data_IF_936663946134
#
_entry.id   IF_936663946134
#
_cell.length_a   1.000
_cell.length_b   1.000
_cell.length_c   1.000
_cell.angle_alpha   90.00
_cell.angle_beta   90.00
_cell.angle_gamma   90.00
#
_symmetry.space_group_name_H-M   'P 1'
#
loop_
_entity.id
_entity.type
_entity.pdbx_description
1 polymer ?
#
# COMPACT_ATOMS: atom_id res chain seq x y z
N UNK A 1 -6.86 -6.43 38.82
CA UNK A 1 -8.00 -6.14 38.12
C UNK A 1 -7.05 -6.04 36.60
N UNK A 2 -6.31 -7.17 35.62
CA UNK A 2 -5.76 -7.04 34.34
C UNK A 2 -6.48 -6.67 33.34
N UNK A 3 -6.64 -5.24 32.94
CA UNK A 3 -7.46 -4.47 31.92
C UNK A 3 -7.17 -5.88 30.81
N UNK A 4 -8.05 -5.95 30.02
CA UNK A 4 -8.70 -7.18 28.88
C UNK A 4 -7.68 -6.34 27.99
N UNK A 5 -6.74 -6.84 27.22
CA UNK A 5 -6.23 -5.92 25.85
C UNK A 5 -7.06 -5.97 25.18
N UNK A 6 -6.92 -5.28 24.50
CA UNK A 6 -8.44 -5.15 23.27
C UNK A 6 -7.60 -5.42 21.78
N UNK A 7 -6.21 -6.17 21.59
CA UNK A 7 -5.70 -6.43 20.48
C UNK A 7 -6.24 -7.52 20.37
N UNK A 8 -6.86 -8.59 21.70
CA UNK A 8 -6.88 -10.04 21.31
C UNK A 8 -8.32 -10.46 20.56
N UNK A 9 -8.50 -9.89 20.15
CA UNK A 9 -10.22 -10.12 19.79
C UNK A 9 -9.91 -10.18 18.38
N UNK A 10 -8.96 -9.47 17.27
CA UNK A 10 -9.11 -9.81 15.80
C UNK A 10 -9.17 -10.58 15.09
N UNK A 11 -9.80 -11.31 14.53
CA UNK A 11 -10.49 -12.83 14.02
C UNK A 11 -9.15 -12.72 12.82
N UNK A 12 -8.33 -14.22 13.26
CA UNK A 12 -7.27 -15.17 12.19
C UNK A 12 -7.70 -14.91 10.63
N UNK A 13 -8.89 -14.82 10.31
CA UNK A 13 -9.47 -15.27 9.12
C UNK A 13 -9.19 -13.69 8.75
N UNK A 14 -9.16 -12.40 9.48
CA UNK A 14 -8.45 -11.04 8.75
C UNK A 14 -7.16 -10.75 8.57
N UNK A 15 -6.09 -11.88 9.52
CA UNK A 15 -4.57 -11.73 9.07
C UNK A 15 -4.42 -12.69 7.88
N UNK A 16 -5.25 -13.69 7.31
CA UNK A 16 -4.86 -14.11 6.55
C UNK A 16 -5.65 -13.66 4.90
N UNK A 17 -6.75 -12.82 5.20
CA UNK A 17 -7.11 -11.89 4.50
C UNK A 17 -6.08 -10.83 3.60
N UNK A 18 -5.44 -10.18 4.68
CA UNK A 18 -4.48 -9.20 4.37
C UNK A 18 -3.65 -9.77 3.72
N UNK A 19 -2.57 -10.88 4.24
CA UNK A 19 -1.58 -11.41 3.70
C UNK A 19 -2.19 -11.84 2.33
N UNK A 20 -3.27 -12.72 2.03
CA UNK A 20 -3.74 -12.91 0.34
C UNK A 20 -3.70 -11.85 -0.30
N UNK A 21 -4.71 -10.80 0.44
CA UNK A 21 -4.29 -9.25 -0.83
C UNK A 21 -3.15 -8.88 -0.79
N UNK A 22 -1.97 -9.04 -0.11
CA UNK A 22 -0.94 -8.57 -0.20
C UNK A 22 0.07 -9.70 -1.36
N UNK A 23 -0.14 -11.00 -1.35
CA UNK A 23 0.11 -11.59 -2.43
C UNK A 23 -0.32 -11.18 -3.60
N UNK A 24 -1.22 -11.22 -3.64
CA UNK A 24 -2.24 -10.76 -4.42
C UNK A 24 -1.78 -9.45 -5.54
N UNK A 25 -1.74 -8.37 -4.82
CA UNK A 25 -0.93 -7.40 -5.52
C UNK A 25 0.45 -7.03 -5.88
N UNK A 26 1.15 -8.24 -5.37
CA UNK A 26 3.28 -8.33 -5.46
C UNK A 26 2.84 -8.90 -7.17
N UNK A 27 1.54 -9.88 -7.25
CA UNK A 27 1.55 -10.89 -8.11
C UNK A 27 1.35 -9.46 -9.43
N UNK A 28 0.24 -8.83 -8.87
CA UNK A 28 -0.26 -7.59 -10.03
C UNK A 28 0.87 -6.94 -10.68
N UNK A 29 1.64 -6.80 -9.50
CA UNK A 29 3.12 -5.69 -9.59
C UNK A 29 3.93 -6.20 -10.81
N UNK A 30 4.10 -7.90 -10.26
CA UNK A 30 5.41 -8.38 -11.07
C UNK A 30 4.66 -8.12 -12.54
N UNK A 31 3.21 -9.14 -12.58
CA UNK A 31 2.82 -8.64 -13.97
C UNK A 31 2.70 -7.56 -15.16
N UNK A 32 2.33 -6.66 -14.21
CA UNK A 32 3.00 -4.92 -14.44
C UNK A 32 4.11 -5.36 -15.15
N UNK A 33 5.04 -5.25 -14.33
CA UNK A 33 6.71 -5.22 -14.46
C UNK A 33 7.27 -5.75 -15.98
N UNK A 34 6.67 -7.19 -15.84
CA UNK A 34 6.65 -8.06 -16.98
C UNK A 34 6.71 -7.64 -18.14
N UNK A 35 4.89 -7.32 -18.15
CA UNK A 35 4.65 -6.73 -19.39
C UNK A 35 5.19 -4.94 -20.01
N UNK A 36 5.76 -4.57 -18.58
CA UNK A 36 6.29 -2.88 -18.56
C UNK A 36 8.31 -3.70 -19.96
N UNK A 37 8.65 -4.58 -19.30
CA UNK A 37 9.74 -4.93 -19.72
C UNK A 37 9.82 -5.72 -21.34
N UNK A 38 8.70 -5.86 -21.42
CA UNK A 38 8.61 -6.54 -22.72
C UNK A 38 7.69 -7.87 -22.86
N UNK A 39 7.13 -8.38 -22.17
CA UNK A 39 6.39 -9.72 -21.99
C UNK A 39 4.95 -9.13 -22.56
N UNK A 40 4.77 -10.38 -23.56
CA UNK A 40 3.56 -9.76 -23.87
C UNK A 40 1.90 -9.74 -23.28
N UNK A 41 1.94 -9.37 -22.31
CA UNK A 41 1.05 -8.82 -21.33
C UNK A 41 -0.34 -7.48 -21.43
N UNK A 42 -1.38 -7.27 -21.44
CA UNK A 42 -1.76 -6.52 -21.17
C UNK A 42 -1.79 -5.39 -20.20
N UNK A 43 -0.82 -4.48 -20.12
CA UNK A 43 -0.35 -4.24 -19.07
C UNK A 43 -0.89 -2.90 -18.41
N UNK A 44 -2.34 -2.72 -19.21
CA UNK A 44 -3.20 -1.81 -18.55
C UNK A 44 -3.98 -2.52 -17.76
N UNK A 45 -4.62 -3.85 -17.86
CA UNK A 45 -5.18 -4.57 -17.34
C UNK A 45 -4.51 -5.15 -15.48
N UNK A 46 -3.08 -4.67 -15.77
CA UNK A 46 -1.67 -5.49 -14.91
C UNK A 46 -2.12 -3.61 -13.82
N UNK A 47 -1.82 -2.40 -14.86
CA UNK A 47 -1.93 -1.23 -13.87
C UNK A 47 -3.06 -1.49 -13.10
N UNK A 48 -4.43 -1.58 -13.77
CA UNK A 48 -5.52 -1.47 -13.02
C UNK A 48 -5.62 -2.82 -11.64
N UNK A 49 -5.20 -3.45 -11.87
CA UNK A 49 -5.10 -4.67 -10.71
C UNK A 49 -4.20 -4.02 -9.97
N UNK A 50 -3.56 -3.41 -10.13
CA UNK A 50 -2.14 -2.83 -9.05
C UNK A 50 -3.06 -1.97 -8.49
N UNK A 51 -3.85 -1.28 -9.22
CA UNK A 51 -4.71 -0.04 -8.46
C UNK A 51 -5.87 -0.48 -7.67
N UNK A 52 -6.15 -1.50 -8.11
CA UNK A 52 -7.65 -1.84 -7.40
C UNK A 52 -7.34 -3.00 -6.27
N UNK A 53 -6.24 -3.85 -6.02
CA UNK A 53 -5.93 -4.03 -4.55
C UNK A 53 -5.21 -3.00 -3.94
N UNK A 54 -4.27 -2.44 -4.55
CA UNK A 54 -3.63 -0.88 -3.19
C UNK A 54 -4.62 -0.22 -2.79
N UNK A 55 -5.51 -0.03 -3.37
CA UNK A 55 -7.11 0.51 -2.52
C UNK A 55 -8.09 -0.40 -1.74
N UNK A 56 -8.20 -1.83 -2.38
CA UNK A 56 -8.74 -2.48 -1.35
C UNK A 56 -7.98 -2.87 -0.27
N UNK A 57 -6.63 -3.00 -0.18
CA UNK A 57 -5.56 -3.11 1.34
C UNK A 57 -5.89 -1.73 1.69
N UNK A 58 -6.16 -0.36 1.08
CA UNK A 58 -5.68 0.90 1.94
C UNK A 58 -7.09 0.95 2.41
N UNK A 59 -8.26 0.50 2.08
CA UNK A 59 -9.68 0.51 2.68
C UNK A 59 -9.91 -0.33 3.43
N UNK A 60 -8.99 -2.04 3.69
CA UNK A 60 -9.36 -2.51 4.57
C UNK A 60 -8.17 -2.37 6.02
N UNK A 61 -6.84 -1.66 5.52
CA UNK A 61 -6.52 -1.19 6.38
C UNK A 61 -6.73 0.37 7.14
N UNK A 62 -7.62 1.23 6.54
CA UNK A 62 -7.91 2.21 7.10
C UNK A 62 -9.53 1.62 7.71
N UNK A 63 -10.30 0.56 7.61
CA UNK A 63 -10.83 0.28 8.51
C UNK A 63 -10.83 -0.16 9.77
N UNK A 64 -9.50 -0.90 10.01
CA UNK A 64 -8.84 -1.18 11.18
C UNK A 64 -8.31 -0.84 11.85
N UNK A 65 -7.81 0.28 11.55
CA UNK A 65 -7.18 1.36 12.13
C UNK A 65 -7.31 2.93 11.56
N UNK A 66 -8.28 3.52 11.84
CA UNK A 66 -8.89 4.77 11.32
C UNK A 66 -7.15 5.83 11.68
N UNK A 67 -6.53 5.68 12.93
CA UNK A 67 -5.96 6.40 13.62
C UNK A 67 -4.74 6.58 12.90
N UNK A 68 -4.17 5.69 11.78
CA UNK A 68 -3.00 5.92 11.08
C UNK A 68 -2.69 6.83 9.72
N UNK A 69 -4.26 7.39 9.94
CA UNK A 69 -4.13 8.14 8.59
C UNK A 69 -3.39 9.66 9.17
N UNK A 70 -3.42 9.70 10.68
CA UNK A 70 -3.06 10.89 11.59
C UNK A 70 -1.74 10.99 11.37
N UNK A 71 -1.10 9.86 10.98
CA UNK A 71 0.36 9.86 11.01
C UNK A 71 1.20 10.15 9.56
N UNK A 72 2.59 10.54 9.74
CA UNK A 72 3.11 10.31 8.36
C UNK A 72 2.98 9.12 7.49
N UNK A 73 2.74 8.13 8.39
CA UNK A 73 2.82 6.89 7.24
C UNK A 73 1.52 7.18 6.54
N UNK A 74 0.05 7.33 7.16
CA UNK A 74 -0.79 7.87 6.53
C UNK A 74 -1.08 8.94 4.67
N UNK A 75 -0.42 9.89 5.42
CA UNK A 75 0.31 10.39 3.92
C UNK A 75 1.04 10.15 3.28
N UNK A 76 1.94 8.82 3.52
CA UNK A 76 3.03 8.42 2.48
C UNK A 76 2.26 7.31 1.52
N UNK A 77 1.09 6.90 2.71
CA UNK A 77 0.23 6.07 1.72
C UNK A 77 -0.40 6.55 0.79
N UNK A 78 -1.51 7.57 1.13
CA UNK A 78 -2.07 8.42 0.19
C UNK A 78 -1.50 9.03 -0.91
N UNK A 79 -0.01 9.04 -0.75
CA UNK A 79 0.96 9.97 -1.67
C UNK A 79 1.03 8.61 -2.33
N UNK A 80 0.95 7.67 -2.36
CA UNK A 80 1.50 6.47 -2.76
C UNK A 80 0.32 5.94 -3.53
N UNK A 81 -1.08 5.66 -3.33
CA UNK A 81 -2.22 5.50 -4.01
C UNK A 81 -2.31 6.78 -5.51
N UNK A 82 -1.97 8.31 -5.03
CA UNK A 82 -2.24 8.92 -6.06
C UNK A 82 -1.26 8.13 -7.34
N UNK A 83 -0.23 8.34 -6.78
CA UNK A 83 0.95 7.56 -7.75
C UNK A 83 0.64 6.21 -8.58
N UNK A 84 -0.23 5.63 -7.53
CA UNK A 84 -0.72 3.99 -8.52
C UNK A 84 -1.94 4.45 -9.36
N UNK A 85 -2.74 5.27 -8.72
CA UNK A 85 -4.01 5.97 -9.52
C UNK A 85 -3.35 6.84 -11.37
N UNK A 86 -2.52 7.42 -11.07
CA UNK A 86 -1.84 8.01 -11.90
C UNK A 86 -1.30 7.04 -13.19
N UNK A 87 -0.35 5.69 -12.55
CA UNK A 87 0.12 5.02 -12.94
C UNK A 87 -0.58 4.37 -14.05
N UNK A 88 -2.21 4.01 -13.50
CA UNK A 88 -2.91 3.04 -13.43
C UNK A 88 -3.72 4.25 -15.34
N UNK A 89 -3.74 5.45 -15.07
CA UNK A 89 -4.65 6.54 -16.21
C UNK A 89 -3.58 7.08 -17.15
N UNK A 90 -1.89 6.87 -17.02
CA UNK A 90 -1.30 7.48 -18.13
C UNK A 90 -0.39 6.17 -18.20
N UNK A 91 -0.86 6.12 -19.59
CA UNK A 91 0.00 5.12 -20.03
C UNK A 91 1.41 4.95 -20.81
N UNK A 92 1.68 6.24 -20.89
CA UNK A 92 3.01 7.45 -21.35
C UNK A 92 4.08 7.16 -19.80
N UNK A 93 3.59 7.25 -19.09
CA UNK A 93 4.25 7.52 -17.54
C UNK A 93 4.15 6.25 -17.15
N UNK A 94 3.47 5.16 -17.10
CA UNK A 94 4.05 3.86 -16.14
C UNK A 94 5.35 3.02 -16.24
N UNK A 95 6.55 3.32 -16.97
CA UNK A 95 7.43 2.85 -16.86
C UNK A 95 7.81 3.73 -15.92
N UNK A 96 8.26 5.06 -15.90
CA UNK A 96 8.92 5.64 -14.85
C UNK A 96 8.37 6.05 -13.44
N UNK A 97 6.83 5.49 -12.80
CA UNK A 97 6.24 5.56 -12.54
C UNK A 97 6.14 4.32 -11.61
N UNK A 98 6.32 3.25 -12.26
CA UNK A 98 7.01 2.02 -11.73
C UNK A 98 8.05 1.83 -11.03
N UNK A 99 8.64 2.54 -11.79
CA UNK A 99 10.38 2.53 -11.14
C UNK A 99 10.09 3.64 -9.47
N UNK A 100 9.45 4.44 -9.77
CA UNK A 100 9.78 5.63 -8.57
C UNK A 100 9.03 4.79 -7.77
N UNK A 101 7.88 4.21 -7.85
CA UNK A 101 6.78 3.23 -7.02
C UNK A 101 7.68 2.14 -6.68
N UNK A 102 8.43 1.46 -6.47
CA UNK A 102 9.04 0.48 -6.52
C UNK A 102 10.60 0.85 -5.83
N UNK A 103 11.17 1.91 -6.32
CA UNK A 103 12.49 2.35 -5.43
C UNK A 103 11.97 3.01 -4.72
N UNK A 104 10.75 4.12 -4.18
CA UNK A 104 10.20 4.98 -3.36
C UNK A 104 9.52 3.77 -2.38
N UNK A 105 9.56 2.92 -2.19
CA UNK A 105 8.60 2.03 -1.39
C UNK A 105 9.44 1.63 -0.87
N UNK A 106 10.64 0.53 -2.14
CA UNK A 106 12.01 0.38 -0.72
C UNK A 106 12.75 0.95 0.06
N UNK A 107 12.77 2.26 -0.28
CA UNK A 107 13.53 3.42 0.61
C UNK A 107 12.60 3.62 1.73
N UNK A 108 11.24 3.90 1.23
CA UNK A 108 10.55 3.82 2.63
C UNK A 108 10.08 2.61 3.83
N UNK A 109 10.56 1.74 3.01
CA UNK A 109 10.49 0.25 3.82
C UNK A 109 11.68 -0.30 5.11
N UNK A 110 12.78 0.64 4.62
CA UNK A 110 14.21 0.84 4.96
C UNK A 110 14.63 2.14 5.90
N UNK A 111 13.50 3.23 5.43
CA UNK A 111 13.34 4.19 6.37
C UNK A 111 13.16 4.24 7.48
N UNK A 112 13.75 4.62 8.97
CA UNK A 112 13.65 3.87 9.81
C UNK A 112 12.86 4.87 10.81
N UNK A 113 12.31 3.92 11.30
CA UNK A 113 10.98 4.12 12.03
C UNK A 113 10.36 5.53 13.10
N UNK A 114 11.52 6.20 13.35
CA UNK A 114 11.55 7.92 13.80
C UNK A 114 10.79 8.46 12.86
N UNK A 115 10.76 8.46 11.64
CA UNK A 115 9.80 8.91 10.49
C UNK A 115 8.77 8.64 10.60
N UNK A 116 8.39 7.14 10.43
CA UNK A 116 7.07 6.48 10.29
C UNK A 116 5.72 7.18 11.59
N UNK A 117 6.44 7.46 12.44
CA UNK A 117 5.46 7.60 13.63
C UNK A 117 5.47 8.97 14.31
N UNK A 118 6.24 10.01 13.47
CA UNK A 118 6.24 11.38 13.54
C UNK A 118 4.65 11.88 13.31
N UNK A 119 4.14 12.40 14.35
CA UNK A 119 2.77 12.83 15.08
C UNK A 119 3.20 14.50 14.44
N UNK A 120 2.68 14.11 13.29
CA UNK A 120 1.74 16.08 12.84
C UNK A 120 0.65 16.15 13.53
N UNK A 121 0.30 15.58 14.12
CA UNK A 121 -1.15 16.63 14.75
C UNK A 121 -1.57 16.05 15.87
N UNK A 122 -0.86 16.51 17.32
CA UNK A 122 -1.47 16.57 18.79
C UNK A 122 -0.89 15.71 19.83
N UNK A 123 -0.84 16.29 21.29
CA UNK A 123 -0.17 15.54 22.08
C UNK A 123 -1.08 14.79 22.56
N UNK A 124 0.24 13.37 22.92
CA UNK A 124 -0.13 12.18 23.47
C UNK A 124 -1.17 12.78 24.82
N UNK A 125 -2.14 11.73 24.87
CA UNK A 125 -2.63 11.95 26.50
C UNK A 125 -1.63 10.79 27.53
#
# INVERSE_FOLDING_TARGET
MAAANPDRTRPIWRRWLNVLLRGLHLVAVILLGAGLLGAPLATGNAAAAVAASGLAMFALDTWNKPGHLREVSGLAMIAKLVLVAWMALDASARFALFWLIVAGSAVFAHAPSRFRHAVILGRRP
#
